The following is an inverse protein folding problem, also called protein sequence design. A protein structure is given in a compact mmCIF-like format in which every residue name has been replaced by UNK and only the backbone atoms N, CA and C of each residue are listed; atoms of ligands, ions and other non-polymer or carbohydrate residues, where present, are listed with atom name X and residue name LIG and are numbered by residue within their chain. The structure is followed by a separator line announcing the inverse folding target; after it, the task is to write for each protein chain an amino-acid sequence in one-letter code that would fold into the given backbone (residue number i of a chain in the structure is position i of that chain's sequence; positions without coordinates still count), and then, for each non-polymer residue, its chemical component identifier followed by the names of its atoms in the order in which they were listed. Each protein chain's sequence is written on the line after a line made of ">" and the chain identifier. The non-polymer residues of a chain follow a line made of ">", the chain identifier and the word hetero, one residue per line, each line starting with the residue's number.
data_IF_849980957812
#
_entry.id   IF_849980957812
#
_cell.length_a   1.000
_cell.length_b   1.000
_cell.length_c   1.000
_cell.angle_alpha   90.00
_cell.angle_beta   90.00
_cell.angle_gamma   90.00
#
_symmetry.space_group_name_H-M   'P 1'
#
loop_
_entity.id
_entity.type
_entity.pdbx_description
1 polymer ?
#
# COMPACT_ATOMS: atom_id res chain seq x y z
N UNK A 1 21.97 15.56 18.92
CA UNK A 1 21.47 15.82 20.19
C UNK A 1 20.39 15.61 20.33
N UNK A 2 20.16 14.00 20.46
CA UNK A 2 18.64 13.81 21.98
C UNK A 2 19.04 12.26 21.82
N UNK A 3 20.11 11.73 22.85
CA UNK A 3 20.24 10.23 23.64
C UNK A 3 18.29 10.19 24.34
N UNK A 4 17.70 8.90 23.72
CA UNK A 4 17.17 8.68 24.72
C UNK A 4 17.15 6.96 25.49
N UNK A 5 18.22 7.06 26.38
CA UNK A 5 18.09 6.44 27.66
C UNK A 5 17.71 5.05 27.23
N UNK A 6 18.67 3.71 27.15
CA UNK A 6 18.29 2.78 27.85
C UNK A 6 17.51 2.44 28.66
N UNK A 7 16.28 1.53 28.78
CA UNK A 7 15.68 0.77 29.74
C UNK A 7 16.48 -0.39 29.90
N UNK A 8 17.64 -0.67 30.38
CA UNK A 8 17.96 -1.54 30.58
C UNK A 8 17.95 -2.72 31.76
N UNK A 9 16.43 -3.47 31.38
CA UNK A 9 15.56 -3.66 32.76
C UNK A 9 17.00 -5.28 33.72
N UNK A 10 17.52 -4.93 33.97
CA UNK A 10 17.83 -5.80 35.04
C UNK A 10 17.20 -6.30 36.09
N UNK A 11 16.68 -7.90 35.43
CA UNK A 11 15.88 -8.68 36.26
C UNK A 11 16.96 -9.07 37.14
N UNK A 12 16.81 -8.59 38.84
CA UNK A 12 17.50 -9.27 39.47
C UNK A 12 17.41 -10.46 39.32
N UNK A 13 18.37 -11.37 39.52
CA UNK A 13 18.21 -12.48 40.20
C UNK A 13 17.37 -12.78 41.44
N UNK A 14 16.29 -13.27 41.26
CA UNK A 14 15.30 -13.37 42.58
C UNK A 14 16.23 -14.64 43.06
N UNK A 15 16.91 -14.82 43.95
CA UNK A 15 16.82 -15.96 44.99
C UNK A 15 15.26 -16.82 44.94
N UNK A 16 15.17 -17.80 44.45
CA UNK A 16 13.54 -18.35 44.44
C UNK A 16 13.47 -18.87 45.67
N UNK A 17 12.49 -17.24 45.98
CA UNK A 17 11.92 -17.15 47.51
C UNK A 17 11.06 -18.58 47.20
N UNK A 18 10.98 -19.87 48.38
CA UNK A 18 10.35 -21.41 48.43
C UNK A 18 8.96 -20.23 48.56
N UNK A 19 7.87 -20.85 48.04
CA UNK A 19 6.45 -20.20 48.24
C UNK A 19 6.15 -20.55 49.57
N UNK A 20 5.14 -18.84 50.11
CA UNK A 20 4.54 -18.57 51.34
C UNK A 20 4.06 -20.22 52.09
N UNK A 21 3.08 -20.60 51.24
CA UNK A 21 2.33 -21.60 51.41
C UNK A 21 3.02 -23.16 51.11
N UNK A 22 4.18 -23.35 51.04
CA UNK A 22 5.29 -24.19 50.80
C UNK A 22 6.27 -23.91 52.59
N UNK A 23 5.88 -23.18 52.74
CA UNK A 23 6.54 -22.97 54.05
C UNK A 23 5.84 -23.12 55.15
N UNK A 24 4.57 -22.57 54.83
CA UNK A 24 3.20 -23.25 56.00
C UNK A 24 3.23 -24.02 55.88
N UNK A 25 3.27 -25.16 55.10
CA UNK A 25 2.83 -26.75 54.82
C UNK A 25 4.14 -27.55 55.51
N UNK A 26 5.41 -27.08 55.82
CA UNK A 26 6.10 -27.92 56.42
C UNK A 26 6.28 -27.17 57.77
N UNK A 27 5.58 -25.95 58.53
CA UNK A 27 5.73 -25.21 59.46
C UNK A 27 4.28 -25.94 60.34
N UNK A 28 3.64 -25.90 59.22
CA UNK A 28 2.10 -26.80 59.79
C UNK A 28 2.70 -28.41 60.45
N UNK A 29 3.10 -29.13 59.57
CA UNK A 29 3.86 -30.17 59.64
C UNK A 29 4.23 -30.79 61.08
N UNK A 30 5.49 -30.00 61.01
CA UNK A 30 6.53 -29.91 62.50
C UNK A 30 5.81 -29.24 63.47
N UNK A 31 4.70 -28.58 63.45
CA UNK A 31 3.78 -27.77 64.77
C UNK A 31 2.65 -29.23 65.21
N UNK A 32 2.04 -29.55 64.19
CA UNK A 32 1.54 -30.84 64.43
C UNK A 32 2.27 -32.22 65.06
N UNK A 33 3.41 -32.21 64.78
CA UNK A 33 4.11 -33.20 65.28
C UNK A 33 4.42 -33.43 66.21
N UNK A 34 4.72 -32.32 66.66
CA UNK A 34 5.46 -31.56 68.16
C UNK A 34 3.98 -31.69 68.81
N UNK A 35 2.60 -31.20 68.99
CA UNK A 35 1.90 -31.36 69.49
C UNK A 35 1.01 -32.46 69.15
N UNK A 36 0.70 -33.17 68.38
CA UNK A 36 0.58 -34.98 68.93
C UNK A 36 1.62 -35.48 69.99
N UNK A 37 3.01 -35.66 69.97
CA UNK A 37 3.98 -35.71 70.30
C UNK A 37 3.49 -35.73 72.61
N UNK A 38 3.25 -34.26 72.03
CA UNK A 38 2.78 -33.90 73.55
C UNK A 38 1.57 -34.05 74.34
N UNK A 39 0.58 -34.67 73.98
CA UNK A 39 -0.93 -35.81 74.32
C UNK A 39 -0.30 -36.62 74.33
N UNK A 40 -0.98 -37.32 75.74
CA UNK A 40 -1.18 -38.47 76.19
C UNK A 40 -2.14 -40.00 75.40
N UNK A 41 -3.03 -38.88 75.39
CA UNK A 41 -4.54 -39.19 74.91
C UNK A 41 -4.28 -39.69 73.63
N UNK A 42 -4.26 -41.47 73.54
CA UNK A 42 -4.37 -42.07 71.86
C UNK A 42 -5.37 -41.53 71.17
N UNK A 43 -6.97 -41.62 71.73
CA UNK A 43 -7.86 -41.11 70.93
C UNK A 43 -7.63 -39.40 70.42
N UNK A 44 -7.11 -38.79 71.27
CA UNK A 44 -6.88 -37.57 70.56
C UNK A 44 -5.43 -37.16 69.38
N UNK A 45 -5.06 -38.07 69.81
CA UNK A 45 -3.88 -38.72 68.84
C UNK A 45 -4.41 -38.84 67.16
N UNK A 46 -5.37 -39.70 67.28
CA UNK A 46 -6.19 -39.95 66.34
C UNK A 46 -7.29 -38.93 65.67
N UNK A 47 -7.84 -37.95 66.53
CA UNK A 47 -8.26 -36.89 65.80
C UNK A 47 -7.37 -36.19 65.43
N UNK A 48 -6.37 -35.27 66.17
CA UNK A 48 -5.49 -34.73 65.24
C UNK A 48 -4.62 -35.53 64.08
N UNK A 49 -4.43 -36.45 64.19
CA UNK A 49 -3.77 -36.59 62.64
C UNK A 49 -4.63 -37.26 61.35
N UNK A 50 -5.92 -37.29 61.68
CA UNK A 50 -7.06 -37.20 60.56
C UNK A 50 -7.57 -35.85 60.38
N UNK A 51 -7.36 -34.89 61.09
CA UNK A 51 -7.79 -33.48 61.54
C UNK A 51 -6.69 -32.85 60.10
N UNK A 52 -5.34 -33.12 61.01
CA UNK A 52 -3.99 -32.54 59.75
C UNK A 52 -3.92 -33.02 58.61
N UNK A 53 -4.36 -34.29 58.41
CA UNK A 53 -4.65 -34.95 56.73
C UNK A 53 -4.97 -34.07 55.76
N UNK A 54 -6.47 -33.86 56.32
CA UNK A 54 -7.18 -32.94 55.55
C UNK A 54 -6.54 -31.93 55.35
N UNK A 55 -6.16 -31.17 56.48
CA UNK A 55 -5.76 -29.95 55.99
C UNK A 55 -4.50 -29.54 55.23
N UNK A 56 -3.16 -30.65 55.36
CA UNK A 56 -2.08 -31.46 54.54
C UNK A 56 -2.96 -31.16 53.08
N UNK A 57 -3.19 -32.05 53.04
CA UNK A 57 -4.25 -32.20 51.71
C UNK A 57 -4.57 -30.58 51.24
N UNK A 58 -5.61 -30.13 51.84
CA UNK A 58 -6.21 -28.95 50.83
C UNK A 58 -5.14 -28.03 50.93
N UNK A 59 -3.72 -28.05 51.40
CA UNK A 59 -3.02 -26.99 51.92
C UNK A 59 -1.72 -27.88 50.33
N UNK A 60 -1.64 -28.45 50.22
CA UNK A 60 -1.09 -29.82 49.27
C UNK A 60 -1.51 -28.92 47.50
N UNK A 61 -3.23 -28.99 47.82
CA UNK A 61 -4.04 -29.03 46.65
C UNK A 61 -3.71 -27.27 46.21
N UNK A 62 -3.44 -26.48 47.38
CA UNK A 62 -3.46 -25.23 46.85
C UNK A 62 -2.24 -24.39 46.29
N UNK A 63 -0.97 -25.07 46.80
CA UNK A 63 0.24 -25.05 46.34
C UNK A 63 0.19 -25.48 45.12
N UNK A 64 -0.46 -26.58 44.49
CA UNK A 64 -0.37 -27.01 43.09
C UNK A 64 -1.24 -26.36 42.04
N UNK A 65 -2.07 -26.01 42.46
CA UNK A 65 -3.05 -24.67 41.78
C UNK A 65 -2.45 -23.48 41.69
N UNK A 66 -1.57 -22.61 42.92
CA UNK A 66 -0.87 -21.68 42.63
C UNK A 66 0.10 -22.15 41.35
N UNK A 67 1.03 -22.83 41.43
CA UNK A 67 1.32 -23.28 40.40
C UNK A 67 1.30 -23.34 38.94
N UNK A 68 0.21 -23.81 38.86
CA UNK A 68 -0.63 -24.13 37.67
C UNK A 68 -0.63 -22.53 37.31
N UNK A 69 -1.55 -21.84 37.78
CA UNK A 69 -1.84 -20.31 37.84
C UNK A 69 -0.48 -20.02 37.53
N UNK A 70 0.51 -20.09 37.91
CA UNK A 70 1.67 -19.07 37.58
C UNK A 70 2.29 -19.24 36.37
N UNK A 71 2.19 -20.57 35.79
CA UNK A 71 2.58 -21.37 34.76
C UNK A 71 1.15 -20.71 33.72
N UNK A 72 0.16 -20.42 33.93
CA UNK A 72 -0.86 -20.42 33.13
C UNK A 72 -0.69 -18.87 32.51
N UNK A 73 -0.52 -18.29 33.44
CA UNK A 73 -0.27 -16.46 33.67
C UNK A 73 1.25 -16.35 32.35
N UNK A 74 2.36 -16.99 32.81
CA UNK A 74 2.86 -16.86 32.01
C UNK A 74 3.13 -17.21 30.10
N UNK A 75 2.01 -18.73 30.28
CA UNK A 75 1.60 -19.11 28.86
C UNK A 75 0.48 -17.86 27.79
N UNK A 76 -0.43 -17.59 28.80
CA UNK A 76 -1.38 -16.35 28.31
C UNK A 76 -0.50 -15.43 28.36
N UNK A 77 0.59 -14.63 28.82
CA UNK A 77 1.39 -13.58 28.52
C UNK A 77 2.07 -13.32 27.08
N UNK A 78 2.70 -14.76 26.99
CA UNK A 78 3.29 -15.21 25.71
C UNK A 78 1.97 -15.38 24.56
N UNK A 79 1.44 -16.30 24.59
CA UNK A 79 0.55 -15.88 23.48
C UNK A 79 -0.54 -14.51 22.98
N UNK A 80 -0.76 -13.41 24.11
CA UNK A 80 -0.68 -12.61 24.21
C UNK A 80 0.40 -11.50 23.20
N UNK A 81 1.50 -11.68 23.54
CA UNK A 81 2.36 -11.18 22.85
C UNK A 81 2.63 -11.19 21.19
N UNK A 82 2.50 -12.76 21.24
CA UNK A 82 2.19 -13.42 19.90
C UNK A 82 1.37 -13.35 19.05
N UNK A 83 -0.05 -13.21 19.94
CA UNK A 83 -1.03 -11.88 18.94
C UNK A 83 -0.94 -10.81 18.55
N UNK A 84 -0.21 -9.84 19.31
CA UNK A 84 0.24 -8.68 19.15
C UNK A 84 1.06 -8.73 17.49
N UNK A 85 1.92 -9.50 17.73
CA UNK A 85 3.11 -9.34 16.86
C UNK A 85 2.55 -9.76 15.42
N UNK A 86 1.13 -10.79 15.95
CA UNK A 86 0.62 -10.91 14.16
C UNK A 86 -0.18 -10.32 13.42
N UNK A 87 -0.91 -9.57 14.57
CA UNK A 87 -2.24 -8.64 14.29
C UNK A 87 -1.13 -7.69 13.82
N UNK A 88 -0.06 -6.86 14.23
CA UNK A 88 0.76 -5.96 13.50
C UNK A 88 1.24 -6.95 11.79
N UNK A 89 1.84 -7.22 12.07
CA UNK A 89 2.63 -8.21 10.76
C UNK A 89 1.41 -8.26 9.48
N UNK A 90 0.23 -8.57 10.00
CA UNK A 90 -0.94 -8.93 9.33
C UNK A 90 -1.63 -7.41 8.64
N UNK A 91 -1.82 -6.06 9.79
CA UNK A 91 -2.07 -5.30 9.19
C UNK A 91 -0.71 -4.26 8.04
N UNK A 92 0.63 -4.85 8.66
CA UNK A 92 1.57 -3.76 7.39
C UNK A 92 1.24 -4.68 6.18
N UNK A 93 1.38 -6.02 5.72
CA UNK A 93 0.78 -6.66 4.43
C UNK A 93 -0.34 -6.44 3.90
N UNK A 94 -1.53 -5.92 4.55
CA UNK A 94 -2.23 -5.06 4.25
C UNK A 94 -2.60 -3.84 3.75
N UNK A 95 -1.72 -3.01 4.68
CA UNK A 95 -1.24 -1.65 3.98
C UNK A 95 -0.70 -1.67 2.56
N UNK A 96 0.66 -2.69 2.47
CA UNK A 96 1.52 -2.89 1.51
C UNK A 96 0.62 -3.65 0.33
N UNK A 97 -0.53 -4.27 0.45
CA UNK A 97 -1.63 -4.73 -0.44
C UNK A 97 -2.25 -3.57 -0.72
N UNK A 98 -2.54 -2.94 -0.08
CA UNK A 98 -3.73 -1.73 -0.79
C UNK A 98 -2.35 -0.93 -1.67
N UNK A 99 -1.34 -0.58 -1.21
CA UNK A 99 -0.20 -0.04 -2.17
C UNK A 99 -0.08 -0.07 -3.23
N UNK A 100 0.09 -1.67 -3.32
CA UNK A 100 0.52 -2.34 -4.96
C UNK A 100 -0.90 -2.38 -4.99
N UNK A 101 -2.69 -2.24 -4.86
CA UNK A 101 -3.66 -2.66 -6.14
C UNK A 101 -3.69 -1.53 -6.41
N UNK A 102 -3.27 0.17 -5.36
CA UNK A 102 -3.03 1.34 -5.90
C UNK A 102 -2.41 1.34 -7.84
N UNK A 103 -0.92 1.21 -7.15
CA UNK A 103 -0.11 1.02 -8.40
C UNK A 103 -0.57 0.19 -9.60
N UNK A 104 -1.31 -0.59 -9.67
CA UNK A 104 -1.62 -1.74 -10.57
C UNK A 104 -2.77 -1.08 -11.08
N UNK A 105 -4.06 -0.37 -10.58
CA UNK A 105 -5.32 0.48 -11.18
C UNK A 105 -4.38 1.75 -11.72
N UNK A 106 -3.35 2.75 -11.71
CA UNK A 106 -2.37 3.66 -12.11
C UNK A 106 -2.22 2.95 -13.21
N UNK A 107 -1.24 2.26 -13.31
CA UNK A 107 -0.78 1.26 -14.26
C UNK A 107 -1.91 0.98 -15.79
N UNK A 108 -3.10 0.28 -15.11
CA UNK A 108 -4.14 0.24 -15.69
C UNK A 108 -5.10 0.81 -16.76
N UNK A 109 -4.93 2.11 -16.12
CA UNK A 109 -5.59 3.26 -16.91
C UNK A 109 -4.23 3.96 -17.97
N UNK A 110 -2.86 3.79 -17.04
CA UNK A 110 -1.98 4.55 -18.25
C UNK A 110 -2.11 3.46 -19.30
N UNK A 111 -2.05 2.47 -19.34
CA UNK A 111 -2.35 1.01 -20.29
C UNK A 111 -3.47 1.64 -21.25
N UNK A 112 -4.47 1.65 -20.59
CA UNK A 112 -5.82 2.16 -21.64
C UNK A 112 -5.35 3.51 -22.44
N UNK A 113 -4.88 4.38 -21.78
CA UNK A 113 -4.74 5.50 -22.63
C UNK A 113 -3.46 5.43 -23.29
N UNK A 114 -2.33 4.71 -23.11
CA UNK A 114 -1.60 4.29 -24.94
C UNK A 114 -2.49 3.39 -25.60
N UNK A 115 -2.85 2.11 -25.25
CA UNK A 115 -4.18 1.97 -26.13
C UNK A 115 -4.23 2.76 -27.04
N UNK A 116 -5.44 3.39 -26.49
CA UNK A 116 -6.40 4.67 -27.05
C UNK A 116 -5.57 5.37 -28.76
N UNK A 117 -4.22 6.14 -27.69
CA UNK A 117 -3.19 6.69 -28.93
C UNK A 117 -2.67 5.52 -29.52
N UNK A 118 -2.44 4.75 -29.45
CA UNK A 118 -2.15 3.76 -30.37
C UNK A 118 -2.81 3.34 -31.36
N UNK A 119 -4.46 3.22 -30.85
CA UNK A 119 -5.54 3.04 -31.95
C UNK A 119 -5.35 4.27 -32.72
N UNK A 120 -5.34 5.25 -32.22
CA UNK A 120 -5.21 6.99 -32.94
C UNK A 120 -4.14 6.95 -34.20
N UNK A 121 -3.26 6.62 -33.56
CA UNK A 121 -2.00 6.34 -34.62
C UNK A 121 -2.21 5.29 -35.68
N UNK A 122 -2.62 4.50 -35.57
CA UNK A 122 -2.80 3.07 -36.64
C UNK A 122 -3.70 4.08 -37.54
N UNK A 123 -5.57 4.59 -37.08
CA UNK A 123 -6.13 5.61 -37.86
C UNK A 123 -5.93 6.33 -38.53
N UNK A 124 -4.49 7.30 -38.15
CA UNK A 124 -3.88 8.34 -38.62
C UNK A 124 -2.46 7.92 -39.81
N UNK A 125 -2.21 6.59 -39.47
CA UNK A 125 -1.02 6.06 -40.36
C UNK A 125 -2.19 5.24 -41.56
N UNK A 126 -3.04 4.47 -41.51
CA UNK A 126 -4.81 4.54 -42.17
C UNK A 126 -4.50 5.79 -43.20
N UNK A 127 -4.94 6.25 -43.15
CA UNK A 127 -5.75 7.88 -43.02
C UNK A 127 -4.43 8.17 -44.45
N UNK A 128 -3.26 8.29 -44.06
CA UNK A 128 -2.16 8.96 -44.79
C UNK A 128 -1.75 7.93 -45.81
N UNK A 129 -1.95 6.70 -45.62
CA UNK A 129 -2.16 6.04 -46.79
C UNK A 129 -2.91 6.24 -47.85
N UNK A 130 -4.33 6.11 -47.59
CA UNK A 130 -5.57 6.09 -47.97
C UNK A 130 -5.05 7.85 -49.03
N UNK A 131 -4.82 8.42 -48.33
CA UNK A 131 -4.56 9.72 -49.40
C UNK A 131 -3.19 9.88 -50.28
N UNK A 132 -2.36 8.85 -49.90
CA UNK A 132 -0.83 8.40 -50.69
C UNK A 132 -1.09 8.07 -51.94
N UNK A 133 -2.48 6.92 -52.08
CA UNK A 133 -3.01 5.76 -52.56
C UNK A 133 -3.77 6.99 -53.75
N UNK A 134 -4.81 7.83 -53.29
CA UNK A 134 -5.33 8.46 -54.20
C UNK A 134 -4.60 9.81 -54.85
N UNK A 135 -3.51 10.40 -54.29
CA UNK A 135 -3.28 10.90 -55.14
C UNK A 135 -2.33 10.48 -56.18
N UNK A 136 -1.95 9.66 -55.58
CA UNK A 136 -1.29 8.48 -56.84
C UNK A 136 -2.03 8.11 -57.68
N UNK A 137 -3.19 8.08 -57.60
CA UNK A 137 -4.16 7.56 -59.05
C UNK A 137 -4.60 9.28 -59.38
N UNK A 138 -4.42 9.97 -59.08
CA UNK A 138 -4.70 11.54 -59.66
C UNK A 138 -3.27 11.81 -60.22
N UNK A 139 -2.39 11.86 -59.80
CA UNK A 139 -0.81 11.82 -60.43
C UNK A 139 -0.95 11.25 -62.00
N UNK A 140 -1.62 9.51 -61.76
CA UNK A 140 -1.73 8.29 -62.93
C UNK A 140 -2.38 8.57 -63.93
N UNK A 141 -3.83 9.34 -63.52
CA UNK A 141 -4.49 10.13 -64.37
C UNK A 141 -4.05 11.24 -65.15
N UNK A 142 -3.75 12.15 -64.38
CA UNK A 142 -3.27 13.40 -65.05
C UNK A 142 -1.94 12.95 -65.78
N UNK A 143 -1.12 12.60 -66.05
CA UNK A 143 -0.07 11.56 -66.78
C UNK A 143 -0.72 11.14 -67.73
N UNK A 144 -1.87 10.39 -68.32
CA UNK A 144 -2.40 10.14 -68.93
C UNK A 144 -3.47 11.06 -69.86
N UNK A 145 -3.97 11.87 -69.10
CA UNK A 145 -4.62 12.93 -69.90
C UNK A 145 -3.78 14.50 -69.78
N UNK A 146 -2.99 14.67 -70.37
CA UNK A 146 -2.30 15.72 -69.84
C UNK A 146 -2.73 16.91 -70.76
N UNK A 147 -3.85 16.98 -71.62
CA UNK A 147 -4.75 18.22 -72.39
C UNK A 147 -5.73 18.39 -71.71
N UNK A 148 -5.99 17.92 -70.90
CA UNK A 148 -7.37 18.50 -69.91
C UNK A 148 -6.43 19.49 -69.11
N UNK A 149 -7.63 20.40 -68.93
CA UNK A 149 -7.49 21.59 -67.86
C UNK A 149 -7.67 21.56 -66.68
N UNK A 150 -7.04 21.93 -65.28
CA UNK A 150 -7.59 21.26 -63.89
C UNK A 150 -8.71 22.38 -64.08
N UNK A 151 -9.44 21.45 -64.03
CA UNK A 151 -10.73 22.66 -63.29
C UNK A 151 -10.87 22.41 -61.95
N UNK A 152 -10.20 23.65 -61.25
CA UNK A 152 -10.82 23.23 -59.77
C UNK A 152 -11.88 24.26 -59.21
N UNK A 153 -12.93 23.80 -58.35
CA UNK A 153 -14.22 24.48 -57.72
C UNK A 153 -13.73 25.93 -56.54
N UNK A 154 -14.54 26.78 -56.94
CA UNK A 154 -13.95 28.01 -56.34
C UNK A 154 -13.85 28.00 -55.00
N UNK A 155 -14.28 26.25 -53.91
CA UNK A 155 -14.05 25.87 -52.77
C UNK A 155 -12.96 25.56 -52.91
N UNK A 156 -11.80 25.04 -53.76
CA UNK A 156 -11.07 23.89 -53.38
C UNK A 156 -9.45 24.95 -53.43
N UNK A 157 -8.38 24.12 -52.17
CA UNK A 157 -7.65 24.56 -51.85
C UNK A 157 -6.55 25.08 -53.35
N UNK A 158 -6.29 24.70 -54.33
CA UNK A 158 -5.56 25.69 -55.31
C UNK A 158 -5.69 26.65 -55.99
N UNK A 159 -7.36 26.76 -56.07
CA UNK A 159 -7.88 27.62 -56.69
C UNK A 159 -8.35 28.95 -55.80
N UNK A 160 -7.91 28.63 -54.00
CA UNK A 160 -8.23 29.93 -53.31
C UNK A 160 -6.58 30.09 -52.72
N UNK A 161 -5.76 29.72 -52.73
CA UNK A 161 -4.24 29.76 -52.88
C UNK A 161 -3.91 30.85 -54.61
N UNK A 162 -4.50 30.29 -55.79
CA UNK A 162 -4.44 30.97 -56.77
C UNK A 162 -5.16 32.54 -56.83
N UNK A 163 -5.85 32.22 -56.38
CA UNK A 163 -6.96 33.58 -55.96
C UNK A 163 -6.21 34.54 -55.10
N UNK A 164 -5.75 34.08 -53.75
CA UNK A 164 -4.62 34.91 -52.94
C UNK A 164 -3.82 35.53 -53.31
N UNK A 165 -2.69 34.94 -54.46
CA UNK A 165 -1.53 35.18 -55.10
C UNK A 165 -1.79 35.96 -56.14
N UNK A 166 -3.17 36.19 -56.50
CA UNK A 166 -3.78 37.37 -57.50
C UNK A 166 -3.78 38.58 -56.56
N UNK A 167 -4.43 38.44 -55.48
CA UNK A 167 -4.56 39.79 -54.47
C UNK A 167 -3.34 40.42 -54.04
N UNK A 168 -2.25 38.96 -53.80
CA UNK A 168 -1.19 39.90 -53.27
C UNK A 168 -0.55 40.84 -54.77
N UNK A 169 0.03 40.51 -55.82
CA UNK A 169 0.21 40.60 -57.02
C UNK A 169 -0.49 42.44 -57.26
N UNK A 170 -2.14 42.24 -57.04
CA UNK A 170 -2.83 42.92 -56.99
C UNK A 170 -2.34 44.49 -55.85
N UNK A 171 -2.45 44.01 -54.90
CA UNK A 171 -2.00 44.89 -53.62
C UNK A 171 -0.29 45.46 -53.69
N UNK A 172 0.61 44.76 -54.19
CA UNK A 172 2.07 45.11 -54.81
C UNK A 172 2.09 46.48 -56.20
N UNK A 173 1.18 46.43 -57.20
CA UNK A 173 1.12 47.06 -58.35
C UNK A 173 0.30 48.33 -57.97
N UNK A 174 -0.68 48.16 -56.76
CA UNK A 174 -1.64 49.22 -56.04
C UNK A 174 -0.68 49.95 -55.21
N UNK A 175 0.13 49.45 -54.89
CA UNK A 175 1.26 50.18 -53.93
C UNK A 175 2.28 50.88 -54.86
N UNK A 176 2.73 50.30 -55.68
CA UNK A 176 3.51 51.03 -56.54
C UNK A 176 3.08 52.09 -56.85
N UNK A 177 1.89 52.58 -57.52
CA UNK A 177 0.94 53.45 -58.29
C UNK A 177 0.66 54.26 -57.27
N UNK A 178 -0.13 53.86 -55.68
CA UNK A 178 0.41 54.71 -54.49
C UNK A 178 1.46 55.45 -54.30
N UNK A 179 2.79 54.99 -54.13
CA UNK A 179 3.80 55.38 -54.12
C UNK A 179 3.90 56.58 -54.91
N UNK A 180 3.99 56.28 -56.65
CA UNK A 180 4.03 57.41 -57.13
C UNK A 180 3.42 58.56 -57.00
N UNK A 181 2.40 58.04 -57.14
CA UNK A 181 0.76 59.43 -56.90
C UNK A 181 1.31 60.10 -55.55
N UNK A 182 1.76 59.65 -54.10
CA UNK A 182 2.36 60.21 -53.31
C UNK A 182 3.44 61.22 -54.30
N UNK A 183 4.39 60.84 -54.44
CA UNK A 183 6.01 61.49 -55.09
C UNK A 183 5.41 62.83 -55.73
N UNK A 184 4.17 62.77 -56.61
CA UNK A 184 3.82 63.56 -57.40
C UNK A 184 3.02 64.74 -57.11
N UNK A 185 2.37 64.02 -55.77
CA UNK A 185 1.40 65.40 -54.95
C UNK A 185 2.81 65.93 -54.18
N UNK A 186 3.73 65.77 -53.98
CA UNK A 186 5.28 66.24 -53.42
C UNK A 186 6.02 67.00 -53.96
N UNK A 187 5.55 67.74 -54.97
CA UNK A 187 6.03 68.33 -55.83
C UNK A 187 5.63 69.31 -56.25
#
# INVERSE_FOLDING_TARGET
>A
KRTSADHQWRGGQGTRQRPELELILDAFADYIDRYRESVDSEVVKRSISSFSSIVKEQLEEKICCSKELKVLKKNNAKVRSLGQTTTQRLLNTKYELMRAERQIFLLQKEQRERELRLSDLRTGQTFLHDLFELNRQYLDYRRKNSEEDETYGASALPALVQEVSHLQSTEAQLRDINNRLEKLIEQ
#
